data_IF_584141562333
#
_entry.id   IF_584141562333
#
_cell.length_a   1.000
_cell.length_b   1.000
_cell.length_c   1.000
_cell.angle_alpha   90.00
_cell.angle_beta   90.00
_cell.angle_gamma   90.00
#
_symmetry.space_group_name_H-M   'P 1'
#
loop_
_entity.id
_entity.type
_entity.pdbx_description
1 polymer ?
#
# COMPACT_ATOMS: atom_id res chain seq x y z
N UNK A 1 18.67 -1.57 -8.48
CA UNK A 1 17.34 -1.76 -7.68
C UNK A 1 16.68 -0.61 -8.54
N UNK A 2 15.39 -1.32 -9.08
CA UNK A 2 14.37 -0.41 -9.88
C UNK A 2 13.67 0.47 -8.66
N UNK A 3 14.07 1.43 -9.01
CA UNK A 3 13.30 2.74 -8.26
C UNK A 3 12.30 2.65 -8.27
N UNK A 4 11.44 2.07 -7.10
CA UNK A 4 10.23 2.35 -6.69
C UNK A 4 9.78 3.30 -6.98
N UNK A 5 8.29 3.83 -7.69
CA UNK A 5 7.67 5.05 -7.46
C UNK A 5 7.36 5.38 -6.15
N UNK A 6 7.16 6.67 -6.42
CA UNK A 6 6.65 7.07 -4.12
C UNK A 6 5.34 6.55 -4.55
N UNK A 7 4.94 6.47 -3.11
CA UNK A 7 3.49 6.01 -3.01
C UNK A 7 2.55 6.69 -3.50
N UNK A 8 1.36 6.41 -4.32
CA UNK A 8 -0.08 7.32 -4.95
C UNK A 8 -0.80 8.20 -3.38
N UNK A 9 -0.90 6.52 -2.38
CA UNK A 9 -1.14 7.65 -1.00
C UNK A 9 -0.11 7.41 0.41
N UNK A 10 -0.61 8.12 1.40
CA UNK A 10 0.03 8.44 2.31
C UNK A 10 0.29 7.15 3.43
N UNK A 11 -0.56 6.18 3.18
CA UNK A 11 -0.64 5.09 3.77
C UNK A 11 0.38 3.95 3.20
N UNK A 12 0.64 4.11 1.74
CA UNK A 12 1.63 3.13 0.88
C UNK A 12 1.08 3.50 -0.69
N UNK A 13 1.59 2.16 -1.09
CA UNK A 13 1.17 2.01 -2.34
C UNK A 13 -0.04 1.14 -2.48
N UNK A 14 -1.00 2.05 -3.86
CA UNK A 14 -2.73 1.33 -4.23
C UNK A 14 -2.36 -0.02 -4.93
N UNK A 15 -3.37 -0.54 -4.83
CA UNK A 15 -3.16 -2.02 -6.00
C UNK A 15 -3.17 -1.72 -7.29
N UNK A 16 -3.40 -0.73 -7.68
CA UNK A 16 -3.12 -0.09 -9.44
C UNK A 16 -1.51 0.29 -9.48
N UNK A 17 -0.90 0.77 -8.56
CA UNK A 17 0.69 1.33 -8.35
C UNK A 17 1.10 -0.40 -7.89
N UNK A 18 0.64 -1.27 -7.37
CA UNK A 18 1.25 -2.44 -7.44
C UNK A 18 1.38 -3.20 -8.57
N UNK A 19 0.39 -3.19 -9.07
CA UNK A 19 -0.02 -4.07 -10.29
C UNK A 19 0.48 -3.44 -11.28
N UNK A 20 1.12 -1.67 -11.74
CA UNK A 20 2.08 -1.66 -12.68
C UNK A 20 3.55 -1.56 -12.19
N UNK A 21 3.87 -1.35 -11.10
CA UNK A 21 5.22 -1.59 -10.44
C UNK A 21 6.12 -3.40 -10.58
N UNK A 22 4.92 -3.82 -10.19
CA UNK A 22 5.80 -5.67 -10.24
C UNK A 22 5.21 -6.15 -11.35
N UNK A 23 4.49 -5.97 -11.98
CA UNK A 23 3.55 -6.68 -13.59
C UNK A 23 4.14 -8.00 -13.55
N UNK A 24 4.09 -8.80 -13.68
CA UNK A 24 4.19 -10.71 -14.24
C UNK A 24 4.28 -10.64 -12.40
N UNK A 25 5.07 -9.89 -11.36
CA UNK A 25 4.95 -10.52 -9.89
C UNK A 25 4.06 -10.05 -9.22
N UNK A 26 3.09 -8.94 -9.45
CA UNK A 26 1.79 -8.79 -8.68
C UNK A 26 1.05 -10.01 -7.91
N UNK A 27 0.78 -11.14 -8.76
CA UNK A 27 0.03 -12.46 -8.23
C UNK A 27 0.46 -12.67 -7.22
N UNK A 28 2.32 -12.83 -7.65
CA UNK A 28 3.22 -13.61 -6.58
C UNK A 28 3.23 -12.78 -4.88
N UNK A 29 3.28 -11.75 -5.22
CA UNK A 29 3.01 -10.53 -4.19
C UNK A 29 1.59 -10.52 -3.70
N UNK A 30 0.67 -10.78 -4.23
CA UNK A 30 -0.73 -10.89 -3.70
C UNK A 30 -0.84 -11.92 -2.74
N UNK A 31 -0.06 -13.39 -3.39
CA UNK A 31 -0.12 -14.82 -2.38
C UNK A 31 0.74 -14.04 -0.95
N UNK A 32 2.05 -13.60 -1.39
CA UNK A 32 2.45 -13.08 -0.64
C UNK A 32 1.95 -12.38 0.71
N UNK A 33 1.22 -11.35 0.62
CA UNK A 33 0.43 -10.35 1.42
C UNK A 33 -0.88 -11.04 1.84
N UNK A 34 -1.11 -12.49 1.60
CA UNK A 34 -1.91 -13.28 1.74
C UNK A 34 -1.96 -13.43 3.78
N UNK A 35 -3.36 -12.74 4.27
CA UNK A 35 -3.10 -13.05 5.95
C UNK A 35 -2.09 -12.14 6.44
N UNK A 36 -1.38 -11.39 5.68
CA UNK A 36 -0.80 -9.96 6.36
C UNK A 36 -1.68 -8.77 6.17
N UNK A 37 -1.31 -7.40 7.69
CA UNK A 37 -2.06 -6.52 7.18
C UNK A 37 -1.90 -5.40 6.12
N UNK A 38 -3.01 -4.80 5.76
CA UNK A 38 -3.12 -3.53 5.24
C UNK A 38 -3.49 -2.18 5.45
N UNK A 39 -3.81 -1.51 4.81
CA UNK A 39 -4.36 -0.12 5.26
C UNK A 39 -5.57 -0.08 4.10
N UNK A 40 -7.22 0.69 4.31
CA UNK A 40 -7.81 1.01 3.47
C UNK A 40 -8.13 2.34 3.65
N UNK A 41 -8.16 2.94 2.56
CA UNK A 41 -8.03 4.52 2.43
C UNK A 41 -9.46 4.92 1.34
N UNK A 42 -10.41 5.31 2.26
CA UNK A 42 -11.50 5.61 1.54
C UNK A 42 -11.55 7.29 1.21
N UNK A 43 -10.34 7.86 0.96
CA UNK A 43 -9.95 9.00 0.75
C UNK A 43 -10.14 10.55 2.04
N UNK A 44 -10.39 9.58 2.50
CA UNK A 44 -10.85 10.67 4.14
C UNK A 44 -9.69 9.90 5.43
N UNK A 45 -9.58 11.11 6.26
CA UNK A 45 -8.36 10.89 7.40
C UNK A 45 -9.32 11.75 8.68
N UNK A 46 -9.14 11.21 9.73
CA UNK A 46 -9.45 11.58 10.83
C UNK A 46 -8.91 12.43 11.62
N UNK A 47 -9.07 13.75 11.83
CA UNK A 47 -8.42 14.77 12.20
C UNK A 47 -9.01 15.11 13.52
N UNK A 48 -7.70 14.24 14.67
CA UNK A 48 -7.54 14.53 16.13
C UNK A 48 -8.22 15.53 16.86
N UNK A 49 -7.77 16.58 15.97
CA UNK A 49 -8.11 17.96 16.81
C UNK A 49 -9.11 18.84 16.47
N UNK A 50 -9.90 18.41 15.45
CA UNK A 50 -11.13 19.12 15.18
C UNK A 50 -12.12 17.98 15.14
N UNK A 51 -11.78 16.27 15.76
CA UNK A 51 -12.90 15.45 15.83
C UNK A 51 -13.70 15.27 14.68
N UNK A 52 -13.13 15.33 13.25
CA UNK A 52 -13.87 15.10 12.08
C UNK A 52 -13.02 14.66 10.96
N UNK A 53 -13.79 13.79 10.48
CA UNK A 53 -13.62 13.19 8.81
C UNK A 53 -12.47 14.73 8.05
N UNK A 54 -11.80 14.43 7.40
CA UNK A 54 -11.26 15.31 6.52
C UNK A 54 -11.05 14.83 5.24
N UNK A 55 -11.22 14.91 4.42
CA UNK A 55 -10.38 14.51 2.53
C UNK A 55 -8.81 14.81 2.80
N UNK A 56 -8.83 13.61 2.06
CA UNK A 56 -6.97 13.39 1.65
C UNK A 56 -7.01 13.85 0.13
N UNK A 57 -5.55 14.24 -0.33
CA UNK A 57 -5.48 14.78 -1.21
C UNK A 57 -5.75 13.48 -2.49
N UNK A 58 -5.80 12.05 -1.85
CA UNK A 58 -5.19 10.92 -2.69
C UNK A 58 -6.43 10.28 -3.45
N UNK A 59 -7.97 10.68 -2.87
CA UNK A 59 -9.32 10.03 -2.73
C UNK A 59 -9.55 8.73 -2.56
N UNK A 60 -10.31 8.47 -2.90
CA UNK A 60 -10.66 6.95 -2.54
C UNK A 60 -10.11 5.95 -3.27
N UNK A 61 -9.06 4.62 -2.84
CA UNK A 61 -8.73 4.10 -3.47
C UNK A 61 -8.87 2.44 -2.68
N UNK A 62 -9.10 2.35 -2.05
CA UNK A 62 -9.22 0.84 -1.56
C UNK A 62 -8.25 0.34 -0.59
N UNK A 63 -8.00 -0.49 -1.16
CA UNK A 63 -7.05 -1.55 -0.36
C UNK A 63 -5.42 -0.90 -0.36
N UNK A 64 -4.57 -0.56 0.54
CA UNK A 64 -3.25 -0.39 0.15
C UNK A 64 -2.16 -0.81 0.75
N UNK A 65 -1.08 -0.87 0.70
CA UNK A 65 0.05 -1.74 1.31
C UNK A 65 0.83 -0.84 2.02
N UNK A 66 1.90 -1.30 2.66
CA UNK A 66 2.52 -0.95 3.40
C UNK A 66 4.11 -0.51 2.71
N UNK A 67 4.54 0.54 2.51
CA UNK A 67 6.26 0.30 1.97
C UNK A 67 7.14 -0.70 2.34
N UNK A 68 7.12 -0.49 3.72
CA UNK A 68 7.71 -1.92 4.06
C UNK A 68 7.51 -3.25 3.86
N UNK A 69 6.00 -3.92 3.41
CA UNK A 69 5.60 -5.15 2.92
C UNK A 69 6.59 -5.22 1.65
N UNK A 70 6.14 -4.23 0.84
CA UNK A 70 6.77 -4.20 -0.95
C UNK A 70 7.93 -4.20 -0.13
N UNK A 71 9.24 -3.34 0.03
CA UNK A 71 9.94 -3.49 0.49
C UNK A 71 10.81 -4.91 0.89
N UNK A 72 9.93 -5.61 1.56
CA UNK A 72 10.73 -7.13 2.35
C UNK A 72 10.51 -7.91 1.06
N UNK A 73 9.11 -8.20 0.40
CA UNK A 73 8.98 -8.99 -0.33
C UNK A 73 9.97 -8.85 -2.11
N UNK A 74 10.15 -7.70 -2.34
CA UNK A 74 11.67 -7.20 -3.46
C UNK A 74 12.84 -8.03 -2.70
N UNK A 75 13.27 -7.87 -1.55
CA UNK A 75 13.96 -8.11 -0.72
C UNK A 75 14.33 -9.82 -1.13
N UNK A 76 13.33 -10.12 -1.47
CA UNK A 76 12.87 -12.01 -0.91
C UNK A 76 12.15 -12.48 0.66
N UNK A 77 12.35 -11.50 1.51
CA UNK A 77 11.82 -11.82 2.50
C UNK A 77 10.67 -12.95 2.56
N UNK A 78 10.45 -13.96 3.81
CA UNK A 78 9.61 -14.46 3.84
C UNK A 78 8.32 -13.79 4.44
N UNK A 79 6.92 -14.05 4.36
CA UNK A 79 6.09 -13.76 4.80
C UNK A 79 6.08 -13.05 6.45
N UNK A 80 5.97 -12.10 7.31
CA UNK A 80 5.79 -12.19 8.30
C UNK A 80 7.27 -12.39 9.26
N UNK A 81 8.59 -12.84 8.47
CA UNK A 81 9.59 -12.99 9.34
C UNK A 81 10.11 -11.03 10.08
#
# INVERSE_FOLDING_TARGET
MSTLPEPACRYGYTVEQLQEALGDRADAFGRWMSGQTGAICDGRAYDYDACEYRETNCGPHGSVVYSHDLRRFLAGGRPLD
#
